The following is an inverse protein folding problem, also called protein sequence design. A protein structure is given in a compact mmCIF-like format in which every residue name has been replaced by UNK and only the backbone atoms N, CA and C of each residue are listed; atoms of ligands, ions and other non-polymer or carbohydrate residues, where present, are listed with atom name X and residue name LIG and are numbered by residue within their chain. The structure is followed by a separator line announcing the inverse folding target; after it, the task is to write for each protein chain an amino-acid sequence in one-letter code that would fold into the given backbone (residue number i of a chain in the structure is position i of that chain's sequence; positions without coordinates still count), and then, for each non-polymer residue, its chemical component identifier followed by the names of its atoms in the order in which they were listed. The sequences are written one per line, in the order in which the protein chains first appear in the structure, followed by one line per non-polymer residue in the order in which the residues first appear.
data_IF_663799049833
#
_entry.id   IF_663799049833
#
_cell.length_a   1.000
_cell.length_b   1.000
_cell.length_c   1.000
_cell.angle_alpha   90.00
_cell.angle_beta   90.00
_cell.angle_gamma   90.00
#
_symmetry.space_group_name_H-M   'P 1'
#
loop_
_entity.id
_entity.type
_entity.pdbx_description
1 polymer ?
#
# COMPACT_ATOMS: atom_id res chain seq x y z
N UNK A 1 -14.33 16.76 16.69
CA UNK A 1 -14.51 15.65 15.26
C UNK A 1 -13.40 16.47 14.45
N UNK A 2 -12.37 15.75 13.64
CA UNK A 2 -11.34 16.20 12.65
C UNK A 2 -12.19 15.91 11.34
N UNK A 3 -12.17 17.04 10.55
CA UNK A 3 -12.48 17.25 8.82
C UNK A 3 -11.30 16.09 8.11
N UNK A 4 -11.84 15.23 7.84
CA UNK A 4 -10.78 14.36 7.13
C UNK A 4 -11.20 15.02 5.46
N UNK A 5 -11.65 14.91 5.00
CA UNK A 5 -12.04 15.69 3.19
C UNK A 5 -13.50 16.20 3.24
N UNK A 6 -13.47 16.67 2.15
CA UNK A 6 -14.92 18.37 1.56
C UNK A 6 -15.22 17.68 0.16
N UNK A 7 -16.45 17.20 0.11
CA UNK A 7 -16.97 17.48 -1.00
C UNK A 7 -18.43 18.72 -0.98
N UNK A 8 -18.33 19.39 -2.09
CA UNK A 8 -18.92 20.25 -2.34
C UNK A 8 -19.87 20.39 -3.61
N UNK A 9 -21.20 20.32 -3.55
CA UNK A 9 -22.18 20.03 -4.81
C UNK A 9 -22.19 21.78 -4.80
N UNK A 10 -21.11 22.53 -5.88
CA UNK A 10 -21.62 23.84 -6.22
C UNK A 10 -22.88 24.07 -6.83
N UNK A 11 -23.43 23.47 -7.82
CA UNK A 11 -24.30 23.65 -8.77
C UNK A 11 -23.45 24.12 -9.52
N UNK A 12 -24.35 25.33 -10.23
CA UNK A 12 -23.94 26.61 -11.09
C UNK A 12 -24.15 27.88 -11.19
N UNK A 13 -23.67 28.03 -9.47
CA UNK A 13 -23.16 29.10 -9.25
C UNK A 13 -21.79 29.85 -9.31
N UNK A 14 -20.83 28.86 -9.51
CA UNK A 14 -20.03 29.71 -10.47
C UNK A 14 -19.46 29.47 -11.55
N UNK A 15 -20.49 28.56 -12.49
CA UNK A 15 -20.20 28.40 -13.68
C UNK A 15 -21.12 29.96 -14.22
N UNK A 16 -22.44 30.28 -13.66
CA UNK A 16 -22.94 32.00 -13.79
C UNK A 16 -22.43 33.05 -13.33
N UNK A 17 -21.46 32.84 -12.71
CA UNK A 17 -20.49 33.94 -12.29
C UNK A 17 -19.64 34.35 -13.22
N UNK A 18 -18.98 33.22 -13.63
CA UNK A 18 -17.31 33.25 -14.01
C UNK A 18 -17.82 32.97 -15.83
N UNK A 19 -19.61 32.79 -16.63
CA UNK A 19 -19.35 32.59 -17.17
C UNK A 19 -19.15 31.15 -17.93
N UNK A 20 -18.94 29.89 -17.49
CA UNK A 20 -18.30 29.11 -17.36
C UNK A 20 -19.64 28.34 -18.30
N UNK A 21 -19.71 28.49 -19.41
CA UNK A 21 -20.42 27.30 -20.63
C UNK A 21 -20.11 26.38 -21.01
N UNK A 22 -21.15 25.26 -21.67
CA UNK A 22 -21.18 24.08 -22.80
C UNK A 22 -21.86 24.88 -23.79
N UNK A 23 -22.37 24.51 -25.10
CA UNK A 23 -22.91 24.49 -26.20
C UNK A 23 -24.29 22.82 -25.73
N UNK A 24 -25.53 23.13 -25.77
CA UNK A 24 -26.30 22.89 -25.59
C UNK A 24 -26.48 21.49 -26.47
N UNK A 25 -25.77 20.22 -26.31
CA UNK A 25 -25.87 18.97 -26.77
C UNK A 25 -27.33 18.63 -27.81
N UNK A 26 -28.43 19.48 -27.27
CA UNK A 26 -29.43 19.00 -28.10
C UNK A 26 -29.61 20.55 -29.27
N UNK A 27 -28.58 21.34 -29.72
CA UNK A 27 -28.48 22.48 -30.25
C UNK A 27 -28.34 21.60 -31.86
N UNK A 28 -29.33 22.70 -33.25
CA UNK A 28 -28.84 21.37 -34.07
C UNK A 28 -28.48 23.18 -35.13
N UNK A 29 -27.74 22.72 -36.46
CA UNK A 29 -27.47 23.86 -37.00
C UNK A 29 -29.05 24.93 -37.40
N UNK A 30 -29.99 24.04 -37.49
CA UNK A 30 -31.20 24.79 -38.06
C UNK A 30 -31.75 25.59 -36.36
N UNK A 31 -31.60 24.94 -35.38
CA UNK A 31 -32.18 25.40 -33.94
C UNK A 31 -30.90 25.25 -32.99
N UNK A 32 -30.64 26.46 -32.67
CA UNK A 32 -29.56 27.33 -32.05
C UNK A 32 -30.19 27.02 -30.54
N UNK A 33 -29.84 26.55 -29.56
CA UNK A 33 -29.94 26.57 -28.28
C UNK A 33 -29.20 27.81 -27.66
N UNK A 34 -29.50 28.26 -26.49
CA UNK A 34 -28.57 28.89 -25.88
C UNK A 34 -27.90 28.64 -24.94
N UNK A 35 -26.40 28.39 -24.84
CA UNK A 35 -25.25 27.45 -24.12
C UNK A 35 -25.54 27.36 -22.75
N UNK A 36 -25.39 26.55 -22.40
CA UNK A 36 -25.83 25.60 -20.61
C UNK A 36 -24.65 26.04 -19.87
N UNK A 37 -25.07 26.53 -18.50
CA UNK A 37 -24.01 26.14 -17.66
C UNK A 37 -23.58 25.12 -16.69
N UNK A 38 -22.38 24.91 -17.09
CA UNK A 38 -21.81 23.56 -16.11
C UNK A 38 -22.23 24.29 -14.51
N UNK A 39 -22.72 22.55 -14.63
CA UNK A 39 -22.40 21.90 -12.82
C UNK A 39 -21.73 21.88 -12.19
N UNK A 40 -21.17 21.86 -11.24
CA UNK A 40 -19.42 22.10 -10.46
C UNK A 40 -19.77 21.16 -9.36
N UNK A 41 -18.56 20.06 -9.05
CA UNK A 41 -18.58 19.84 -7.90
C UNK A 41 -16.55 20.23 -7.44
N UNK A 42 -16.74 20.26 -6.08
CA UNK A 42 -15.06 20.38 -5.66
C UNK A 42 -15.20 19.36 -4.62
N UNK A 43 -14.16 18.45 -4.67
CA UNK A 43 -13.42 17.95 -3.98
C UNK A 43 -12.01 17.97 -3.48
N UNK A 44 -11.72 17.95 -1.99
CA UNK A 44 -10.49 18.33 -1.54
C UNK A 44 -10.28 17.41 -0.29
N UNK A 45 -8.88 17.15 0.04
CA UNK A 45 -8.17 16.63 1.37
C UNK A 45 -7.22 17.78 1.78
N UNK A 46 -6.78 17.47 2.85
CA UNK A 46 -5.47 17.62 3.05
C UNK A 46 -4.62 16.90 3.62
N UNK A 47 -3.36 17.40 3.89
CA UNK A 47 -2.28 16.80 4.69
C UNK A 47 -2.52 16.12 6.44
N UNK A 48 -3.67 16.53 6.92
CA UNK A 48 -4.48 16.47 8.08
C UNK A 48 -4.33 14.98 8.16
N UNK A 49 -5.29 14.36 6.65
CA UNK A 49 -5.65 13.22 6.61
C UNK A 49 -4.41 12.04 7.19
N UNK A 50 -3.47 12.57 6.63
CA UNK A 50 -2.26 11.77 6.66
C UNK A 50 -2.15 11.57 8.44
N UNK A 51 -2.05 12.94 8.79
CA UNK A 51 -1.94 12.84 10.34
C UNK A 51 -2.85 12.08 11.11
N UNK A 52 -4.23 12.29 10.61
CA UNK A 52 -5.07 11.37 11.64
C UNK A 52 -4.73 9.61 10.98
N UNK A 53 -4.50 9.19 10.04
CA UNK A 53 -4.26 7.91 9.67
C UNK A 53 -3.03 7.66 10.88
N UNK A 54 -2.15 8.34 10.92
CA UNK A 54 -0.87 7.72 12.05
C UNK A 54 -1.14 7.96 13.21
N UNK A 55 -2.06 8.94 13.66
CA UNK A 55 -2.75 8.27 15.19
C UNK A 55 -4.24 7.74 15.12
N UNK A 56 -5.03 6.95 14.23
CA UNK A 56 -5.60 6.05 14.33
C UNK A 56 -4.61 4.80 14.23
N UNK A 57 -3.86 4.97 13.48
CA UNK A 57 -3.71 3.00 12.76
C UNK A 57 -2.03 3.11 13.78
N UNK A 58 -0.86 4.12 13.91
CA UNK A 58 0.41 3.54 14.32
C UNK A 58 0.62 3.16 15.55
N UNK A 59 1.65 2.96 16.25
CA UNK A 59 1.55 2.19 17.58
C UNK A 59 3.57 2.65 17.99
N UNK A 60 3.41 2.20 19.09
CA UNK A 60 4.77 2.19 19.82
C UNK A 60 5.80 2.00 19.34
N UNK A 61 6.16 1.14 18.04
CA UNK A 61 7.20 0.46 17.09
C UNK A 61 7.20 2.06 16.31
N UNK A 62 6.43 2.13 15.80
CA UNK A 62 6.42 3.71 14.23
C UNK A 62 5.15 3.60 13.34
N UNK A 63 5.28 3.80 12.35
CA UNK A 63 4.29 3.65 11.37
C UNK A 63 3.14 2.23 11.40
N UNK A 64 2.17 2.13 11.02
CA UNK A 64 1.29 1.16 10.56
C UNK A 64 0.85 1.46 9.35
N UNK A 65 1.02 1.52 8.15
CA UNK A 65 0.11 2.35 6.96
C UNK A 65 -0.67 1.39 6.54
N UNK A 66 -1.70 1.37 6.46
CA UNK A 66 -2.74 0.45 4.88
C UNK A 66 -2.07 0.78 4.21
N UNK A 67 -2.17 -0.73 3.40
CA UNK A 67 -1.40 -1.13 2.25
C UNK A 67 -1.97 -0.73 1.16
N UNK A 68 -2.88 0.39 0.85
CA UNK A 68 -3.59 1.10 -0.49
C UNK A 68 -3.00 2.78 -0.30
N UNK A 69 -1.85 3.14 0.80
CA UNK A 69 -1.69 4.41 1.10
C UNK A 69 -0.09 4.20 1.19
N UNK A 70 0.36 2.87 1.63
CA UNK A 70 1.40 2.21 1.64
C UNK A 70 2.45 2.89 0.56
N UNK A 71 3.29 3.15 0.36
CA UNK A 71 4.55 3.48 -0.97
C UNK A 71 4.72 2.39 -1.35
N UNK A 72 5.62 1.91 -0.13
CA UNK A 72 6.30 -0.05 -0.49
C UNK A 72 4.95 -0.93 0.61
N UNK A 73 4.24 -1.71 -0.25
CA UNK A 73 3.26 -2.64 0.65
C UNK A 73 4.21 -3.92 0.84
N UNK A 74 5.11 -3.97 0.60
CA UNK A 74 5.64 -5.54 0.67
C UNK A 74 7.20 -5.25 0.32
N UNK A 75 8.27 -5.38 1.60
CA UNK A 75 9.81 -5.55 1.92
C UNK A 75 10.08 -7.09 1.47
N UNK A 76 11.43 -7.15 0.73
CA UNK A 76 11.73 -8.98 1.42
C UNK A 76 12.77 -8.57 1.65
N UNK A 77 13.29 -9.27 2.76
CA UNK A 77 14.62 -9.71 3.69
C UNK A 77 15.06 -10.51 3.44
N UNK A 78 16.33 -10.76 2.87
CA UNK A 78 17.28 -12.34 2.51
C UNK A 78 17.45 -12.11 3.88
N UNK A 79 17.17 -13.58 4.41
CA UNK A 79 17.53 -14.08 5.78
C UNK A 79 18.67 -15.30 5.84
N UNK A 80 19.13 -15.84 7.39
CA UNK A 80 19.81 -16.70 6.91
C UNK A 80 21.49 -16.89 6.20
N UNK A 81 21.78 -15.21 6.10
CA UNK A 81 23.21 -15.48 5.88
C UNK A 81 24.13 -15.02 6.94
N UNK A 82 25.18 -15.82 6.93
CA UNK A 82 25.77 -15.93 7.76
C UNK A 82 27.71 -15.01 7.32
N UNK A 83 28.39 -14.86 8.07
CA UNK A 83 29.67 -14.75 7.60
C UNK A 83 30.46 -15.83 7.18
N UNK A 84 29.95 -17.36 7.02
CA UNK A 84 30.62 -18.22 6.48
C UNK A 84 29.91 -18.41 4.97
N UNK A 85 28.58 -17.91 4.87
CA UNK A 85 28.18 -17.78 3.11
C UNK A 85 29.33 -17.09 2.56
N UNK A 86 29.20 -18.01 1.37
CA UNK A 86 30.26 -17.80 -0.18
C UNK A 86 29.61 -16.47 -0.72
N UNK A 87 30.05 -15.75 -1.67
CA UNK A 87 29.88 -14.79 -2.26
C UNK A 87 28.59 -15.10 -3.61
N UNK A 88 29.05 -16.36 -3.88
CA UNK A 88 28.35 -17.79 -4.38
C UNK A 88 27.35 -17.49 -4.37
N UNK A 89 26.79 -18.29 -3.10
CA UNK A 89 25.68 -18.30 -1.94
C UNK A 89 25.20 -17.07 -2.24
N UNK A 90 25.65 -15.90 -1.62
CA UNK A 90 24.62 -15.01 -1.45
C UNK A 90 24.08 -13.83 -2.96
N UNK A 91 25.22 -14.18 -3.99
CA UNK A 91 25.10 -13.55 -4.73
C UNK A 91 23.16 -14.50 -5.70
N UNK A 92 23.36 -15.82 -5.35
CA UNK A 92 22.35 -16.98 -5.91
C UNK A 92 20.87 -16.35 -5.25
N UNK A 93 20.93 -16.18 -3.72
CA UNK A 93 19.71 -15.63 -2.96
C UNK A 93 19.38 -14.48 -3.30
N UNK A 94 20.17 -13.91 -3.76
CA UNK A 94 19.75 -12.17 -4.17
C UNK A 94 19.26 -12.31 -5.53
N UNK A 95 19.77 -13.49 -6.45
CA UNK A 95 19.20 -13.16 -7.87
C UNK A 95 17.52 -14.13 -7.67
N UNK A 96 17.17 -14.87 -6.47
CA UNK A 96 16.01 -15.35 -6.40
C UNK A 96 15.19 -14.40 -5.85
N UNK A 97 15.67 -13.26 -4.79
CA UNK A 97 14.74 -12.72 -4.86
C UNK A 97 14.27 -11.24 -5.44
N UNK A 98 15.47 -11.00 -6.30
CA UNK A 98 14.81 -10.33 -7.56
C UNK A 98 13.98 -10.88 -8.00
N UNK A 99 13.61 -11.92 -8.57
CA UNK A 99 12.77 -13.34 -9.04
C UNK A 99 11.91 -12.71 -7.99
N UNK A 100 11.47 -13.29 -7.04
CA UNK A 100 10.42 -12.55 -6.10
C UNK A 100 9.89 -11.33 -6.56
N UNK A 101 10.60 -10.56 -6.20
CA UNK A 101 10.14 -9.02 -6.48
C UNK A 101 9.25 -8.72 -7.44
N UNK A 102 10.02 -8.87 -8.83
CA UNK A 102 9.47 -9.50 -9.99
C UNK A 102 8.09 -9.68 -10.10
N UNK A 103 7.78 -10.61 -9.90
CA UNK A 103 6.69 -11.66 -9.71
C UNK A 103 5.68 -10.49 -9.18
N UNK A 104 5.95 -10.12 -7.56
CA UNK A 104 4.90 -9.07 -7.00
C UNK A 104 4.61 -7.59 -8.07
N UNK A 105 5.82 -7.32 -8.34
CA UNK A 105 5.80 -5.83 -9.06
C UNK A 105 4.71 -6.12 -10.52
N UNK A 106 5.10 -7.29 -10.79
CA UNK A 106 4.16 -7.86 -12.37
C UNK A 106 2.49 -8.69 -11.64
N UNK A 107 2.29 -8.99 -10.30
CA UNK A 107 1.02 -8.38 -9.53
C UNK A 107 0.47 -7.42 -9.27
N UNK A 108 1.34 -6.60 -9.54
CA UNK A 108 0.69 -4.76 -9.44
C UNK A 108 0.89 -4.84 -7.63
N UNK A 109 1.68 -5.23 -7.57
CA UNK A 109 1.82 -4.97 -5.98
C UNK A 109 3.88 -4.17 -5.86
N UNK A 110 3.34 -3.03 -5.07
CA UNK A 110 4.68 -1.79 -4.69
C UNK A 110 5.31 -2.91 -3.94
N UNK A 111 6.71 -3.34 -4.22
CA UNK A 111 7.58 -4.19 -3.38
C UNK A 111 9.16 -4.13 -3.66
N UNK A 112 9.66 -4.44 -2.82
CA UNK A 112 11.32 -4.05 -3.22
C UNK A 112 12.14 -4.87 -1.52
N UNK A 113 13.12 -5.47 -2.06
CA UNK A 113 13.96 -5.78 -1.26
C UNK A 113 15.03 -4.93 -0.54
N UNK A 114 15.72 -5.79 0.14
CA UNK A 114 16.61 -4.88 0.93
C UNK A 114 18.12 -6.12 1.49
N UNK A 115 18.74 -5.67 0.08
CA UNK A 115 20.06 -6.74 -0.02
C UNK A 115 20.98 -5.93 0.74
N UNK A 116 21.16 -4.94 1.32
CA UNK A 116 22.19 -4.31 2.42
C UNK A 116 22.74 -5.33 3.23
N UNK A 117 24.27 -4.66 3.66
CA UNK A 117 25.03 -5.68 4.53
C UNK A 117 24.47 -5.49 6.07
N UNK A 118 23.14 -4.89 6.77
CA UNK A 118 22.80 -4.47 7.47
C UNK A 118 22.21 -6.12 8.25
N UNK A 119 22.50 -6.42 9.58
CA UNK A 119 21.71 -7.56 10.13
C UNK A 119 20.24 -7.50 9.54
N UNK A 120 19.57 -8.96 10.00
CA UNK A 120 17.98 -8.63 9.70
C UNK A 120 17.33 -8.19 10.59
N UNK A 121 17.58 -8.18 12.11
CA UNK A 121 17.02 -7.54 12.93
C UNK A 121 17.21 -5.81 12.80
N UNK A 122 18.20 -5.10 12.34
CA UNK A 122 17.91 -4.58 12.33
C UNK A 122 17.39 -3.78 10.69
N UNK A 123 17.07 -4.33 9.61
CA UNK A 123 16.14 -4.02 8.76
C UNK A 123 14.77 -4.46 8.76
N UNK A 124 14.71 -5.82 10.07
CA UNK A 124 13.32 -5.63 9.99
C UNK A 124 12.70 -5.06 11.19
N UNK A 125 13.46 -3.54 12.28
CA UNK A 125 13.27 -2.53 13.13
C UNK A 125 12.73 -1.63 12.12
N UNK A 126 13.98 -1.27 11.05
CA UNK A 126 13.75 -0.03 10.24
C UNK A 126 12.54 -0.01 9.16
N UNK A 127 12.03 -1.32 8.41
CA UNK A 127 10.99 -1.33 8.27
C UNK A 127 9.87 -1.71 8.66
N UNK A 128 9.25 -2.12 10.02
CA UNK A 128 8.56 -1.85 11.21
C UNK A 128 8.22 -0.45 11.78
N UNK A 129 9.44 0.71 12.01
CA UNK A 129 9.54 2.25 11.91
C UNK A 129 8.85 2.20 10.84
N UNK A 130 9.53 2.34 9.72
CA UNK A 130 8.45 3.39 8.47
C UNK A 130 6.97 2.53 7.99
N UNK A 131 6.62 1.42 9.01
CA UNK A 131 5.34 0.90 8.81
C UNK A 131 4.83 0.43 7.38
N UNK A 132 6.08 -0.46 6.77
CA UNK A 132 5.71 -1.52 5.68
C UNK A 132 4.45 -2.29 6.36
N UNK A 133 3.62 -2.33 5.70
CA UNK A 133 2.87 -3.20 5.73
C UNK A 133 2.70 -4.46 5.89
N UNK A 134 4.01 -5.53 4.48
CA UNK A 134 4.00 -6.70 4.85
C UNK A 134 5.55 -7.33 4.98
N UNK A 135 6.33 -7.82 5.57
CA UNK A 135 7.56 -8.01 5.35
C UNK A 135 7.52 -9.60 5.13
N UNK A 136 8.64 -10.13 3.79
CA UNK A 136 8.54 -11.09 3.55
C UNK A 136 9.88 -11.29 3.66
N UNK A 137 10.13 -12.84 4.82
CA UNK A 137 11.17 -13.11 5.34
C UNK A 137 12.03 -14.58 4.19
N UNK A 138 13.38 -14.73 3.64
CA UNK A 138 13.66 -15.42 2.41
C UNK A 138 14.95 -15.93 2.99
N UNK A 139 15.12 -17.28 2.83
CA UNK A 139 16.12 -17.81 3.21
C UNK A 139 16.45 -18.83 2.81
N UNK A 140 17.50 -19.70 2.12
CA UNK A 140 18.32 -20.78 1.62
C UNK A 140 16.82 -22.44 1.88
N UNK A 141 17.07 -21.83 2.88
CA UNK A 141 16.20 -23.28 3.85
C UNK A 141 14.82 -23.08 3.38
N UNK A 142 13.78 -22.26 3.14
CA UNK A 142 12.64 -21.68 2.10
C UNK A 142 12.68 -21.83 1.36
N UNK A 143 13.83 -21.47 0.09
CA UNK A 143 14.36 -21.57 -1.51
C UNK A 143 13.94 -23.38 -1.54
N UNK A 144 14.60 -24.15 -0.58
CA UNK A 144 14.56 -25.57 -1.08
C UNK A 144 12.84 -26.09 -0.47
N UNK A 145 12.28 -25.46 0.50
CA UNK A 145 11.00 -25.99 1.34
C UNK A 145 9.63 -25.47 -0.12
N UNK A 146 10.37 -23.97 -0.91
CA UNK A 146 9.34 -23.98 -1.90
C UNK A 146 8.05 -22.35 -1.54
N UNK A 147 8.56 -22.23 -0.06
CA UNK A 147 7.83 -20.71 0.59
C UNK A 147 8.53 -19.46 0.51
N UNK A 148 7.64 -19.04 1.35
CA UNK A 148 8.23 -17.53 1.93
C UNK A 148 7.76 -16.85 3.36
N UNK A 149 8.31 -16.64 4.52
CA UNK A 149 7.89 -16.60 5.68
C UNK A 149 7.28 -15.05 5.84
N UNK A 150 5.96 -14.75 6.01
CA UNK A 150 5.56 -13.55 6.06
C UNK A 150 5.29 -12.89 7.18
N UNK A 151 5.13 -11.64 7.72
CA UNK A 151 4.86 -10.83 8.79
C UNK A 151 4.29 -9.98 8.57
N UNK A 152 3.21 -9.54 9.10
CA UNK A 152 2.03 -8.54 9.36
C UNK A 152 2.75 -7.61 10.01
N UNK A 153 2.76 -6.17 9.98
CA UNK A 153 3.19 -4.93 10.36
C UNK A 153 2.31 -4.71 11.70
N UNK A 154 1.05 -4.92 11.47
CA UNK A 154 -0.35 -4.50 12.05
C UNK A 154 -1.08 -5.18 13.15
N UNK A 155 0.49 -6.68 13.45
CA UNK A 155 -0.73 -7.53 14.12
C UNK A 155 1.18 -8.00 14.77
N UNK A 156 1.78 -7.82 16.22
CA UNK A 156 2.70 -7.76 16.27
C UNK A 156 2.72 -9.71 16.73
N UNK A 157 4.29 -9.75 16.46
CA UNK A 157 4.64 -11.20 17.10
C UNK A 157 4.46 -12.13 16.46
N UNK A 158 4.20 -13.45 16.97
CA UNK A 158 3.84 -14.78 16.60
C UNK A 158 2.26 -14.48 15.60
N UNK A 159 1.66 -14.24 15.84
CA UNK A 159 0.72 -13.88 15.53
C UNK A 159 0.29 -13.35 14.20
N UNK A 160 1.19 -12.44 13.89
CA UNK A 160 1.55 -11.91 12.75
C UNK A 160 2.10 -12.31 11.53
N UNK A 161 2.62 -13.50 12.11
CA UNK A 161 3.58 -14.37 10.96
C UNK A 161 2.83 -15.59 10.17
N UNK A 162 3.12 -15.77 9.32
CA UNK A 162 2.75 -17.03 8.28
C UNK A 162 3.42 -17.40 6.89
N UNK A 163 3.34 -18.19 6.58
CA UNK A 163 3.80 -18.73 5.04
C UNK A 163 2.77 -18.98 3.96
N UNK A 164 4.01 -18.54 2.63
CA UNK A 164 3.17 -18.49 1.04
C UNK A 164 4.01 -19.18 0.56
N UNK A 165 3.32 -19.91 -0.54
CA UNK A 165 4.32 -21.26 -1.43
C UNK A 165 4.94 -19.84 -2.32
N UNK A 166 5.71 -20.02 -2.80
CA UNK A 166 6.33 -19.09 -3.82
C UNK A 166 5.29 -19.19 -4.86
N UNK A 167 4.78 -20.34 -5.36
CA UNK A 167 3.70 -20.63 -6.60
C UNK A 167 2.39 -19.48 -6.73
N UNK A 168 2.42 -19.41 -5.21
CA UNK A 168 1.14 -18.96 -4.84
C UNK A 168 1.37 -16.99 -4.81
N UNK A 169 2.69 -16.67 -4.76
CA UNK A 169 2.91 -15.33 -4.26
C UNK A 169 2.05 -14.21 -5.12
N UNK A 170 1.78 -14.41 -6.43
CA UNK A 170 1.27 -13.59 -7.16
C UNK A 170 -0.38 -13.44 -7.06
N UNK A 171 -0.36 -14.46 -6.21
CA UNK A 171 -2.23 -14.31 -5.74
C UNK A 171 -2.15 -13.94 -4.49
N UNK A 172 -0.99 -15.02 -3.71
CA UNK A 172 -1.66 -14.75 -1.57
C UNK A 172 -1.37 -13.56 -1.19
N UNK A 173 0.08 -13.03 -2.06
CA UNK A 173 0.18 -11.41 -1.39
C UNK A 173 -0.65 -10.60 -1.80
N UNK A 174 -1.64 -10.15 -2.63
CA UNK A 174 -2.26 -9.02 -3.00
C UNK A 174 -3.69 -9.49 -1.75
N UNK A 175 -3.76 -10.79 -1.95
CA UNK A 175 -4.83 -11.04 -1.01
C UNK A 175 -4.83 -11.04 0.70
N UNK A 176 -3.25 -10.89 0.66
CA UNK A 176 -3.20 -10.69 2.47
C UNK A 176 -3.41 -9.43 2.96
N UNK A 177 -2.62 -8.48 1.87
CA UNK A 177 -2.58 -7.16 1.86
C UNK A 177 -3.54 -6.85 2.03
N UNK A 178 -4.86 -7.07 0.93
CA UNK A 178 -6.43 -6.73 1.42
C UNK A 178 -7.22 -7.38 2.42
N UNK A 179 -6.64 -8.23 3.00
CA UNK A 179 -7.36 -8.36 4.55
C UNK A 179 -6.35 -7.68 5.40
N UNK A 180 -4.94 -7.48 5.64
CA UNK A 180 -4.45 -5.98 6.33
C UNK A 180 -5.06 -4.97 6.23
N UNK A 181 -6.10 -4.40 4.54
CA UNK A 181 -6.28 -3.42 4.62
C UNK A 181 -7.98 -3.72 5.04
N UNK A 182 -8.67 -4.66 5.56
CA UNK A 182 -9.56 -4.83 6.03
C UNK A 182 -10.05 -4.87 7.36
N UNK A 183 -8.45 -5.11 7.83
CA UNK A 183 -8.51 -5.19 9.56
C UNK A 183 -8.34 -4.04 10.02
N UNK A 184 -7.53 -3.51 9.27
CA UNK A 184 -7.26 -1.94 9.77
C UNK A 184 -8.49 -1.02 10.00
N UNK A 185 -9.39 -1.26 9.22
CA UNK A 185 -10.72 -0.90 8.73
C UNK A 185 -11.61 -1.11 10.04
N UNK A 186 -11.50 -2.33 9.63
CA UNK A 186 -12.33 -2.85 10.74
C UNK A 186 -12.52 -2.60 12.50
N UNK A 187 -11.13 -2.60 12.53
CA UNK A 187 -10.82 -2.42 13.88
C UNK A 187 -11.20 -1.13 14.23
N UNK A 188 -10.90 0.08 13.45
CA UNK A 188 -11.33 1.42 13.51
C UNK A 188 -13.27 1.47 13.46
N UNK A 189 -13.38 0.97 12.83
CA UNK A 189 -15.46 0.88 12.83
C UNK A 189 -15.63 0.28 14.12
N UNK A 190 -15.42 -0.32 14.59
CA UNK A 190 -15.37 -1.05 15.76
C UNK A 190 -15.00 -0.35 16.91
N UNK A 191 -14.27 1.03 16.93
CA UNK A 191 -14.16 1.85 18.11
C UNK A 191 -15.14 2.65 17.91
N UNK A 192 -15.51 3.22 16.30
CA UNK A 192 -16.47 4.41 16.46
C UNK A 192 -17.65 4.34 16.40
N UNK A 193 -17.97 2.62 16.51
CA UNK A 193 -19.76 2.46 17.17
C UNK A 193 -19.83 2.24 18.78
#
# INVERSE_FOLDING_TARGET
GIQGGTSHGLGQNFSKMFGITVEDPTSTVDEKKPPLHVWQNSWGLSTRSLGVMVMIHSDNKGLVLPPRVAELQVIIVPVGLTAKTTEEEREKLNAEVDGLVAVLVAAGVRADSDKSSYSPGWKFNQYELRGVPLRLEFCPGESAGHFVTTARRDIPGKDGKGSIPIAELATGVPALLETIQSDLYNRADAQFK
#
